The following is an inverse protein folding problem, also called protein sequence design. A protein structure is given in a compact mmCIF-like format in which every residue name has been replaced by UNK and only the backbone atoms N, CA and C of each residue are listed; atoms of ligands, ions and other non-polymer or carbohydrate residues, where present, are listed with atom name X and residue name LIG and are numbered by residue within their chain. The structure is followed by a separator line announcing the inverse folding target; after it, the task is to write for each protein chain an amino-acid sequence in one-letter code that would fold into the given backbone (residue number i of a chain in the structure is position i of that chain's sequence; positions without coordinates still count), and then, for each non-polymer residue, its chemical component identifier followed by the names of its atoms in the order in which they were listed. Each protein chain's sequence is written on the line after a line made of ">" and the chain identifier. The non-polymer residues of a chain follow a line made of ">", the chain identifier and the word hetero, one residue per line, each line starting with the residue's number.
data_IF_239382659592
#
_entry.id   IF_239382659592
#
_cell.length_a   1.000
_cell.length_b   1.000
_cell.length_c   1.000
_cell.angle_alpha   90.00
_cell.angle_beta   90.00
_cell.angle_gamma   90.00
#
_symmetry.space_group_name_H-M   'P 1'
#
loop_
_entity.id
_entity.type
_entity.pdbx_description
1 polymer ?
#
# COMPACT_ATOMS: atom_id res chain seq x y z
N UNK A 1 -33.32 58.66 27.97
CA UNK A 1 -32.75 57.60 27.62
C UNK A 1 -31.18 57.67 27.39
N UNK A 2 -30.02 56.58 28.50
CA UNK A 2 -28.45 57.37 28.23
C UNK A 2 -28.23 55.41 28.31
N UNK A 3 -27.49 55.74 27.02
CA UNK A 3 -26.65 54.33 26.82
C UNK A 3 -25.20 54.72 26.90
N UNK A 4 -24.58 53.44 26.84
CA UNK A 4 -22.93 53.37 27.19
C UNK A 4 -21.90 54.16 26.29
N UNK A 5 -22.68 54.51 25.02
CA UNK A 5 -21.97 55.35 24.43
C UNK A 5 -23.06 56.44 23.66
N UNK A 6 -23.80 57.10 24.69
CA UNK A 6 -24.11 58.35 24.39
C UNK A 6 -23.35 59.87 24.45
N UNK A 7 -22.97 60.47 23.63
CA UNK A 7 -22.28 61.94 23.79
C UNK A 7 -22.96 62.50 24.49
N UNK A 8 -24.14 62.77 24.74
CA UNK A 8 -25.40 63.66 25.36
C UNK A 8 -26.07 63.42 26.22
N UNK A 9 -26.63 64.21 27.00
CA UNK A 9 -28.12 63.95 27.91
C UNK A 9 -29.01 65.07 27.29
N UNK A 10 -30.36 64.61 26.79
CA UNK A 10 -31.25 66.10 26.57
C UNK A 10 -32.35 65.41 27.22
N UNK A 11 -33.41 66.48 27.33
CA UNK A 11 -34.28 66.39 28.48
C UNK A 11 -35.37 68.10 28.15
N UNK A 12 -36.15 68.15 29.00
CA UNK A 12 -36.80 69.55 29.22
C UNK A 12 -36.73 69.43 31.09
N UNK A 13 -36.86 70.99 30.97
CA UNK A 13 -36.86 71.65 32.54
C UNK A 13 -37.46 73.34 32.37
N UNK A 14 -37.73 73.78 33.51
CA UNK A 14 -38.49 74.76 33.28
C UNK A 14 -37.92 76.16 32.33
N UNK A 15 -38.19 77.22 31.44
CA UNK A 15 -37.12 77.70 30.67
C UNK A 15 -36.26 78.50 31.50
N UNK A 16 -35.04 78.71 31.26
CA UNK A 16 -34.08 79.56 32.03
C UNK A 16 -33.53 78.59 33.56
N UNK A 17 -34.01 77.77 33.38
CA UNK A 17 -33.71 77.00 34.89
C UNK A 17 -32.20 76.37 34.92
N UNK A 18 -31.52 76.18 35.97
CA UNK A 18 -30.14 75.57 35.44
C UNK A 18 -30.11 73.92 35.86
N UNK A 19 -29.73 73.25 34.90
CA UNK A 19 -30.09 71.70 34.75
C UNK A 19 -28.57 70.85 35.10
N UNK A 20 -28.74 70.19 36.33
CA UNK A 20 -27.32 69.59 36.88
C UNK A 20 -27.81 68.12 36.64
N UNK A 21 -26.28 67.44 36.01
CA UNK A 21 -26.38 65.74 35.48
C UNK A 21 -25.43 65.64 36.74
N UNK A 22 -25.36 64.88 37.47
CA UNK A 22 -24.90 64.23 38.42
C UNK A 22 -24.08 62.93 37.67
N UNK A 23 -23.14 62.71 37.61
CA UNK A 23 -22.52 61.16 36.69
C UNK A 23 -22.39 60.18 37.51
N UNK A 24 -21.89 58.70 37.42
CA UNK A 24 -22.28 57.95 38.45
C UNK A 24 -20.83 57.87 39.34
N UNK A 25 -19.25 58.39 39.10
CA UNK A 25 -18.54 58.56 39.17
C UNK A 25 -18.56 60.35 40.47
N UNK A 26 -19.94 60.80 40.64
CA UNK A 26 -20.13 62.21 41.48
C UNK A 26 -19.38 63.37 40.51
N UNK A 27 -19.26 63.34 39.21
CA UNK A 27 -18.52 64.50 38.50
C UNK A 27 -20.02 65.07 38.33
N UNK A 28 -19.93 66.01 38.56
CA UNK A 28 -21.73 67.22 38.21
C UNK A 28 -21.00 68.21 36.62
N UNK A 29 -22.21 67.68 36.26
CA UNK A 29 -22.36 68.77 34.74
C UNK A 29 -23.49 69.98 34.80
N UNK A 30 -23.44 70.56 34.62
CA UNK A 30 -24.40 72.07 34.27
C UNK A 30 -24.77 72.20 32.94
N UNK A 31 -26.06 72.59 32.53
CA UNK A 31 -26.47 73.23 31.82
C UNK A 31 -27.80 74.48 31.62
N UNK A 32 -28.24 75.00 30.93
CA UNK A 32 -29.46 75.62 31.09
C UNK A 32 -30.17 75.29 29.74
N UNK A 33 -31.78 75.34 30.29
CA UNK A 33 -32.74 75.10 29.45
C UNK A 33 -33.18 76.28 28.89
N UNK A 34 -33.15 75.82 28.05
CA UNK A 34 -33.57 77.20 26.80
C UNK A 34 -34.83 78.29 26.81
N UNK A 35 -35.43 79.06 25.99
CA UNK A 35 -36.79 79.33 26.47
C UNK A 35 -37.49 78.81 25.80
N UNK A 36 -37.59 77.52 25.55
CA UNK A 36 -38.61 76.69 24.96
C UNK A 36 -38.85 75.23 25.99
N UNK A 37 -37.79 75.51 27.28
CA UNK A 37 -37.18 74.60 28.33
C UNK A 37 -37.05 72.88 27.68
N UNK A 38 -35.84 73.19 27.02
CA UNK A 38 -35.16 71.86 26.66
C UNK A 38 -33.92 72.08 26.96
N UNK A 39 -33.53 71.13 27.06
CA UNK A 39 -31.66 70.96 27.27
C UNK A 39 -30.73 70.11 26.76
N UNK A 40 -29.63 70.26 26.57
CA UNK A 40 -28.79 69.50 26.37
C UNK A 40 -27.21 69.87 27.21
N UNK A 41 -26.57 68.76 27.65
CA UNK A 41 -25.22 68.51 28.21
C UNK A 41 -24.51 67.51 27.67
N UNK A 42 -23.46 68.21 27.28
CA UNK A 42 -22.33 67.06 26.88
C UNK A 42 -21.90 65.71 27.43
N UNK A 43 -21.83 65.03 27.47
CA UNK A 43 -20.97 64.24 28.58
C UNK A 43 -19.72 63.74 27.98
N UNK A 44 -18.66 63.75 28.94
CA UNK A 44 -17.11 63.71 28.69
C UNK A 44 -16.94 62.12 27.37
N UNK A 45 -16.35 62.73 26.23
CA UNK A 45 -15.87 62.31 25.65
C UNK A 45 -15.10 60.96 25.90
N UNK A 46 -14.21 60.88 26.94
CA UNK A 46 -13.20 60.24 27.45
C UNK A 46 -13.63 59.61 28.22
N UNK A 47 -15.03 58.88 28.60
CA UNK A 47 -16.08 58.32 29.92
C UNK A 47 -16.90 57.46 29.00
N UNK A 48 -16.11 56.03 29.19
CA UNK A 48 -17.24 55.02 28.98
C UNK A 48 -18.30 54.88 30.19
N UNK A 49 -19.26 54.99 30.12
CA UNK A 49 -20.41 54.72 31.17
C UNK A 49 -20.61 53.20 30.93
N UNK A 50 -20.77 52.09 32.16
CA UNK A 50 -20.79 50.92 32.13
C UNK A 50 -22.50 51.24 32.32
N UNK A 51 -22.49 50.08 31.92
CA UNK A 51 -23.99 49.89 32.13
C UNK A 51 -24.48 49.23 32.99
N UNK A 52 -25.51 49.63 33.59
CA UNK A 52 -26.62 49.55 35.13
C UNK A 52 -25.96 50.95 35.59
N UNK A 53 -25.15 51.54 35.52
CA UNK A 53 -24.83 52.46 35.84
C UNK A 53 -25.78 54.07 36.14
N UNK A 54 -26.05 54.63 37.01
CA UNK A 54 -27.16 55.27 37.47
C UNK A 54 -26.59 57.01 37.28
N UNK A 55 -27.28 58.13 36.49
CA UNK A 55 -26.93 59.37 36.04
C UNK A 55 -28.48 59.93 36.75
N UNK A 56 -27.80 60.99 37.91
CA UNK A 56 -29.08 62.05 38.31
C UNK A 56 -29.19 62.85 37.50
N UNK A 57 -30.26 63.57 37.76
CA UNK A 57 -30.64 64.84 36.94
C UNK A 57 -31.62 65.63 37.61
N UNK A 58 -31.11 67.16 37.71
CA UNK A 58 -32.48 67.85 39.02
C UNK A 58 -31.71 69.31 38.38
N UNK A 59 -32.99 69.76 38.38
CA UNK A 59 -33.16 71.88 37.70
C UNK A 59 -33.34 72.47 38.84
N UNK A 60 -33.03 73.90 38.98
CA UNK A 60 -33.17 74.75 39.47
C UNK A 60 -33.61 75.74 38.96
N UNK A 61 -35.05 76.86 39.58
CA UNK A 61 -35.08 77.65 38.89
C UNK A 61 -34.06 78.71 39.41
N UNK A 62 -34.80 80.11 38.54
CA UNK A 62 -34.14 81.42 38.84
C UNK A 62 -34.35 81.74 40.88
N UNK A 63 -35.01 81.54 41.09
CA UNK A 63 -35.81 81.54 42.53
C UNK A 63 -34.98 80.72 43.52
N UNK A 64 -34.63 79.59 42.90
CA UNK A 64 -33.81 79.18 43.95
C UNK A 64 -34.39 77.40 44.55
N UNK A 65 -36.19 77.79 43.90
CA UNK A 65 -36.26 76.02 43.96
C UNK A 65 -35.75 75.18 43.16
N UNK A 66 -35.86 74.01 43.47
CA UNK A 66 -35.36 73.01 43.24
C UNK A 66 -36.27 71.73 42.86
N UNK A 67 -36.09 70.90 41.68
CA UNK A 67 -37.05 69.82 41.17
C UNK A 67 -36.77 68.25 42.09
N UNK A 68 -37.52 67.65 42.03
CA UNK A 68 -37.07 66.25 42.12
C UNK A 68 -36.01 65.44 41.74
N UNK A 69 -35.34 64.91 41.90
CA UNK A 69 -34.18 64.15 41.39
C UNK A 69 -34.50 63.17 40.75
N UNK A 70 -34.36 63.16 39.14
CA UNK A 70 -34.74 61.64 38.24
C UNK A 70 -33.56 61.18 38.06
N UNK A 71 -33.72 59.66 38.12
CA UNK A 71 -32.43 58.86 38.02
C UNK A 71 -32.87 58.25 36.80
N UNK A 72 -31.88 58.22 35.81
CA UNK A 72 -31.63 57.56 34.54
C UNK A 72 -31.37 56.64 34.91
N UNK A 73 -30.78 55.28 34.32
CA UNK A 73 -29.87 54.08 34.13
C UNK A 73 -29.18 54.24 32.86
N UNK A 74 -28.49 54.28 32.73
CA UNK A 74 -27.21 53.81 31.61
C UNK A 74 -27.79 52.16 31.14
N UNK A 75 -27.99 52.09 29.78
CA UNK A 75 -28.13 51.03 28.98
C UNK A 75 -26.80 50.47 28.42
N UNK A 76 -26.65 49.30 29.13
CA UNK A 76 -25.46 48.62 28.04
C UNK A 76 -25.76 48.29 26.93
N UNK A 77 -25.14 49.14 25.98
CA UNK A 77 -25.09 48.58 23.88
C UNK A 77 -24.03 48.15 24.19
N UNK A 78 -22.64 47.70 24.46
CA UNK A 78 -21.78 47.37 24.21
C UNK A 78 -21.46 46.26 23.85
N UNK A 79 -21.55 45.25 23.05
CA UNK A 79 -21.13 43.97 22.65
C UNK A 79 -19.72 43.49 23.46
N UNK A 80 -20.29 42.02 23.88
CA UNK A 80 -19.06 41.36 24.53
C UNK A 80 -17.93 41.49 23.21
N UNK A 81 -16.49 41.31 23.50
CA UNK A 81 -15.44 40.43 22.75
C UNK A 81 -15.71 39.36 21.49
N UNK A 82 -15.66 39.32 20.32
CA UNK A 82 -15.42 37.59 20.10
C UNK A 82 -14.64 36.75 20.62
N UNK A 83 -15.67 35.12 21.19
CA UNK A 83 -14.99 34.27 21.52
C UNK A 83 -13.68 34.26 21.11
N UNK A 84 -13.12 33.10 22.14
CA UNK A 84 -11.56 32.35 21.49
C UNK A 84 -12.09 31.25 21.60
N UNK A 85 -11.64 30.33 20.47
CA UNK A 85 -11.48 29.19 20.50
C UNK A 85 -11.11 27.99 20.46
N UNK A 86 -10.69 27.13 21.15
CA UNK A 86 -9.19 26.12 21.05
C UNK A 86 -9.39 25.22 20.12
N UNK A 87 -8.33 24.62 19.74
CA UNK A 87 -8.16 23.84 18.60
C UNK A 87 -9.41 23.03 18.50
N UNK A 88 -10.31 22.35 17.52
CA UNK A 88 -11.23 21.70 17.40
C UNK A 88 -11.02 20.48 16.46
N UNK A 89 -10.98 19.07 16.67
CA UNK A 89 -10.97 17.89 15.88
C UNK A 89 -12.47 17.51 15.76
N UNK A 90 -12.18 16.34 14.49
CA UNK A 90 -13.29 15.38 14.29
C UNK A 90 -13.79 14.40 15.23
N UNK A 91 -13.25 14.28 16.11
CA UNK A 91 -12.98 13.50 17.43
C UNK A 91 -13.55 14.26 18.84
N UNK A 92 -13.30 15.61 18.52
CA UNK A 92 -13.69 16.46 19.67
C UNK A 92 -14.71 15.94 20.92
N UNK A 93 -14.70 15.95 22.00
CA UNK A 93 -16.74 15.97 22.66
C UNK A 93 -16.95 17.15 23.08
N UNK A 94 -15.77 17.59 23.23
CA UNK A 94 -16.31 19.52 23.93
C UNK A 94 -15.49 20.25 22.88
N UNK A 95 -16.21 21.81 22.86
CA UNK A 95 -15.51 23.11 22.56
C UNK A 95 -15.07 23.66 23.90
N UNK A 96 -14.06 24.45 23.93
CA UNK A 96 -13.47 24.95 25.05
C UNK A 96 -12.75 26.22 24.24
N UNK A 97 -13.24 27.55 25.17
CA UNK A 97 -12.39 28.34 24.69
C UNK A 97 -12.49 29.88 25.70
N UNK A 98 -12.01 31.01 25.43
CA UNK A 98 -12.65 32.05 25.97
C UNK A 98 -13.67 33.30 26.21
N UNK A 99 -14.69 34.02 26.56
CA UNK A 99 -15.49 34.62 26.66
C UNK A 99 -15.52 35.57 27.45
N UNK A 100 -16.23 36.48 27.08
CA UNK A 100 -16.80 37.71 28.79
C UNK A 100 -17.18 36.50 29.78
N UNK A 101 -16.88 37.12 31.09
CA UNK A 101 -16.78 36.43 32.37
C UNK A 101 -18.44 36.66 32.74
N UNK A 102 -19.68 35.32 32.64
CA UNK A 102 -20.41 35.48 33.08
C UNK A 102 -21.52 35.78 31.58
N UNK A 103 -21.05 35.62 30.52
CA UNK A 103 -21.16 36.08 29.20
C UNK A 103 -22.15 34.50 28.83
N UNK A 104 -23.62 34.03 27.80
CA UNK A 104 -24.01 33.52 27.55
C UNK A 104 -22.93 33.03 26.25
N UNK A 105 -22.12 31.74 26.02
CA UNK A 105 -21.79 31.14 24.83
C UNK A 105 -22.83 30.77 24.16
N UNK A 106 -22.81 30.67 22.86
CA UNK A 106 -23.62 30.12 21.93
C UNK A 106 -22.75 29.39 20.49
N UNK A 107 -23.00 28.12 20.74
CA UNK A 107 -22.08 27.79 19.17
C UNK A 107 -23.27 27.01 18.48
N UNK A 108 -22.86 27.49 16.94
CA UNK A 108 -23.72 27.44 15.81
C UNK A 108 -22.90 25.89 14.95
N UNK A 109 -23.46 24.74 15.01
CA UNK A 109 -22.67 23.88 14.14
C UNK A 109 -23.32 24.02 12.98
N UNK A 110 -22.30 23.15 12.14
CA UNK A 110 -22.99 23.12 10.97
C UNK A 110 -23.77 22.43 10.12
N UNK A 111 -24.91 21.66 10.99
CA UNK A 111 -26.01 21.64 10.78
C UNK A 111 -27.06 22.69 11.17
N UNK A 112 -26.67 24.17 11.31
CA UNK A 112 -27.76 24.97 12.39
C UNK A 112 -28.35 24.54 13.88
N UNK A 113 -27.31 23.17 14.08
CA UNK A 113 -28.03 23.13 15.59
C UNK A 113 -27.30 24.03 16.79
N UNK A 114 -27.41 24.33 17.77
CA UNK A 114 -27.41 25.66 18.21
C UNK A 114 -27.20 25.13 20.09
N UNK A 115 -26.32 25.13 20.65
CA UNK A 115 -25.72 24.71 21.56
C UNK A 115 -25.14 25.66 22.42
N UNK A 116 -25.66 26.12 23.75
CA UNK A 116 -25.30 26.91 24.70
C UNK A 116 -24.16 26.63 25.88
N UNK A 117 -23.44 27.55 26.46
CA UNK A 117 -22.79 27.35 27.54
C UNK A 117 -22.76 28.53 28.21
N UNK A 118 -22.08 28.68 29.55
CA UNK A 118 -21.79 30.27 30.33
C UNK A 118 -20.38 30.34 30.43
N UNK A 119 -19.86 31.33 30.32
CA UNK A 119 -18.38 31.66 30.53
C UNK A 119 -17.90 31.88 31.95
N UNK A 120 -17.26 31.08 32.76
CA UNK A 120 -17.17 31.55 34.19
C UNK A 120 -16.78 32.49 34.64
N UNK A 121 -16.20 32.78 36.06
CA UNK A 121 -15.77 34.13 36.63
C UNK A 121 -14.48 34.29 36.08
N UNK A 122 -13.89 33.47 35.17
CA UNK A 122 -12.35 33.64 34.45
C UNK A 122 -12.69 33.63 33.33
N UNK A 123 -13.57 33.83 32.33
CA UNK A 123 -14.42 33.90 31.25
C UNK A 123 -13.87 32.56 30.15
N UNK A 124 -14.07 31.33 30.81
CA UNK A 124 -13.63 30.33 30.31
C UNK A 124 -14.89 29.75 30.01
N UNK A 125 -15.69 28.58 28.58
CA UNK A 125 -15.90 28.20 28.51
C UNK A 125 -15.87 26.95 28.42
N UNK A 126 -16.54 25.82 28.26
CA UNK A 126 -16.63 24.43 28.17
C UNK A 126 -18.31 24.07 27.08
N UNK A 127 -18.16 23.42 26.20
CA UNK A 127 -19.57 22.90 25.77
C UNK A 127 -19.34 21.88 25.43
N UNK A 128 -20.15 20.69 25.60
CA UNK A 128 -20.93 19.02 24.91
C UNK A 128 -20.83 19.46 23.62
N UNK A 129 -20.13 18.43 22.70
CA UNK A 129 -21.04 18.44 21.48
C UNK A 129 -21.46 17.07 21.46
N UNK A 130 -22.60 16.88 20.58
CA UNK A 130 -23.58 15.94 20.68
C UNK A 130 -22.40 14.74 20.17
N UNK A 131 -22.51 13.26 21.13
CA UNK A 131 -21.83 12.03 20.68
C UNK A 131 -22.31 11.36 20.01
N UNK A 132 -23.48 11.45 19.37
CA UNK A 132 -24.05 11.27 17.94
C UNK A 132 -23.53 11.73 16.98
N UNK A 133 -23.11 12.83 16.97
CA UNK A 133 -22.81 13.45 15.65
C UNK A 133 -21.10 13.63 15.35
N UNK A 134 -21.03 13.18 14.41
CA UNK A 134 -19.70 13.33 14.02
C UNK A 134 -19.33 14.24 12.80
N UNK A 135 -18.13 14.75 13.36
CA UNK A 135 -17.96 16.03 12.36
C UNK A 135 -17.13 15.78 11.87
N UNK A 136 -16.73 16.33 10.57
CA UNK A 136 -15.62 16.00 9.53
C UNK A 136 -14.86 16.79 9.33
N UNK A 137 -13.77 17.03 8.86
CA UNK A 137 -12.58 17.97 8.75
C UNK A 137 -12.88 18.97 7.35
N UNK A 138 -12.73 20.49 7.94
CA UNK A 138 -13.41 21.44 7.24
C UNK A 138 -14.34 21.86 7.14
N UNK A 139 -15.45 21.15 8.71
CA UNK A 139 -16.68 21.87 8.50
C UNK A 139 -16.25 22.72 9.69
N UNK A 140 -17.25 24.03 9.74
CA UNK A 140 -16.98 25.39 10.19
C UNK A 140 -17.90 25.31 11.67
N UNK A 141 -17.80 25.70 12.54
CA UNK A 141 -18.65 25.94 13.41
C UNK A 141 -18.02 27.76 14.03
N UNK A 142 -19.22 27.95 14.48
CA UNK A 142 -19.78 29.57 14.83
C UNK A 142 -19.93 29.49 16.39
N UNK A 143 -19.36 30.38 16.59
CA UNK A 143 -18.81 30.66 18.30
C UNK A 143 -19.67 32.45 18.66
N UNK A 144 -20.73 32.38 19.07
CA UNK A 144 -21.09 33.80 19.44
C UNK A 144 -21.03 33.75 21.12
N UNK A 145 -21.03 35.39 21.56
CA UNK A 145 -21.11 35.37 23.09
C UNK A 145 -22.34 36.31 23.12
N UNK A 146 -23.29 36.71 23.99
CA UNK A 146 -24.26 37.30 24.50
C UNK A 146 -24.00 37.87 26.33
N UNK A 147 -24.18 39.01 26.22
CA UNK A 147 -23.29 39.73 27.81
C UNK A 147 -24.80 39.74 28.67
N UNK A 148 -25.19 40.05 29.75
CA UNK A 148 -26.32 40.30 30.91
C UNK A 148 -27.38 41.04 30.44
N UNK A 149 -27.23 42.42 29.22
CA UNK A 149 -27.55 43.35 28.63
C UNK A 149 -28.63 42.32 27.57
N UNK A 150 -27.98 41.29 27.03
CA UNK A 150 -28.67 40.86 25.45
C UNK A 150 -27.93 41.42 24.76
N UNK A 151 -26.60 42.27 24.55
CA UNK A 151 -25.74 42.64 23.68
C UNK A 151 -24.79 41.59 23.37
N UNK A 152 -24.57 41.15 21.60
CA UNK A 152 -24.46 39.97 21.03
C UNK A 152 -22.97 40.30 20.42
N UNK A 153 -22.10 39.70 20.61
CA UNK A 153 -20.68 39.65 20.27
C UNK A 153 -20.13 39.37 18.69
N UNK A 154 -19.32 39.79 17.81
CA UNK A 154 -19.07 38.84 16.69
C UNK A 154 -19.18 37.92 16.62
N UNK A 155 -19.29 37.00 15.36
CA UNK A 155 -18.62 35.93 15.81
C UNK A 155 -17.25 35.34 15.46
N UNK A 156 -16.68 34.14 16.23
CA UNK A 156 -15.45 33.04 15.68
C UNK A 156 -16.19 31.96 15.34
N UNK A 157 -14.95 31.89 13.76
CA UNK A 157 -15.24 30.64 12.93
C UNK A 157 -14.03 29.68 13.56
N UNK A 158 -14.45 28.72 13.44
CA UNK A 158 -13.27 27.44 13.95
C UNK A 158 -13.89 26.38 12.90
N UNK A 159 -12.32 25.65 12.18
CA UNK A 159 -12.28 25.07 11.30
C UNK A 159 -12.62 23.86 12.01
N UNK A 160 -13.24 22.35 11.68
CA UNK A 160 -13.02 21.37 12.41
C UNK A 160 -11.48 20.50 11.20
N UNK A 161 -10.95 20.15 12.19
CA UNK A 161 -9.47 19.59 11.87
C UNK A 161 -9.90 17.97 11.91
N UNK A 162 -9.28 17.61 10.47
CA UNK A 162 -9.76 16.28 10.25
C UNK A 162 -8.21 15.18 11.34
N UNK A 163 -8.36 14.50 11.90
CA UNK A 163 -7.81 14.05 12.15
C UNK A 163 -7.78 12.06 12.50
N UNK A 164 -9.09 11.72 11.62
CA UNK A 164 -9.11 10.28 11.14
C UNK A 164 -8.48 9.72 9.87
N UNK A 165 -7.67 8.83 10.35
CA UNK A 165 -6.99 8.31 9.66
C UNK A 165 -7.45 7.47 8.40
N UNK A 166 -7.53 7.32 7.10
CA UNK A 166 -8.02 6.55 5.93
C UNK A 166 -7.84 5.40 6.81
N UNK A 167 -9.16 4.16 6.43
CA UNK A 167 -9.05 2.68 6.52
C UNK A 167 -7.83 2.38 5.79
N UNK A 168 -7.07 1.23 6.09
CA UNK A 168 -6.30 0.36 5.72
C UNK A 168 -6.51 0.38 4.11
N UNK A 169 -5.06 0.52 3.02
CA UNK A 169 -6.04 -0.16 1.37
C UNK A 169 -5.85 -1.39 1.95
N UNK A 170 -6.39 -1.77 0.88
CA UNK A 170 -7.08 -3.11 0.22
C UNK A 170 -5.52 -3.71 -0.80
N UNK A 171 -5.28 -4.86 -1.02
CA UNK A 171 -4.14 -5.03 -2.31
C UNK A 171 -4.41 -6.48 -2.63
N UNK A 172 -4.78 -6.36 -4.11
CA UNK A 172 -4.96 -7.35 -4.70
C UNK A 172 -3.49 -8.15 -4.75
N UNK A 173 -3.73 -9.71 -5.29
CA UNK A 173 -2.86 -10.52 -5.15
C UNK A 173 -1.49 -10.00 -6.37
N UNK A 174 -0.08 -10.02 -5.35
CA UNK A 174 0.98 -9.26 -6.14
C UNK A 174 1.93 -10.90 -6.48
N UNK A 175 2.16 -10.67 -7.77
CA UNK A 175 3.32 -12.15 -8.20
C UNK A 175 4.60 -11.26 -8.28
N UNK A 176 5.26 -12.29 -8.97
CA UNK A 176 7.05 -11.81 -8.88
C UNK A 176 6.97 -11.47 -10.10
N UNK A 177 5.90 -11.54 -11.25
CA UNK A 177 5.75 -10.98 -12.22
C UNK A 177 4.73 -9.39 -12.30
N UNK A 178 4.13 -9.41 -11.10
CA UNK A 178 2.98 -8.51 -11.35
C UNK A 178 3.73 -6.88 -12.18
N UNK A 179 2.87 -6.53 -13.14
CA UNK A 179 3.49 -4.63 -13.33
C UNK A 179 2.78 -3.84 -12.87
N UNK A 180 1.95 -4.37 -12.09
CA UNK A 180 1.74 -2.93 -11.07
C UNK A 180 1.22 -3.42 -9.33
N UNK A 181 0.85 -2.58 -8.36
CA UNK A 181 0.51 -3.18 -7.06
C UNK A 181 -0.89 -2.41 -7.31
N UNK A 182 -2.32 -2.79 -7.10
CA UNK A 182 -3.44 -2.19 -7.13
C UNK A 182 -4.35 -2.80 -5.72
N UNK A 183 -5.16 -2.27 -5.73
CA UNK A 183 -6.34 -2.46 -4.98
C UNK A 183 -7.01 -1.21 -4.67
N UNK A 184 -7.76 -0.90 -3.79
CA UNK A 184 -8.59 -0.20 -2.78
C UNK A 184 -7.70 1.01 -1.72
N UNK A 185 -8.28 2.01 -1.63
CA UNK A 185 -8.06 3.19 -0.60
C UNK A 185 -9.47 4.11 -0.32
N UNK A 186 -9.08 4.68 0.46
CA UNK A 186 -10.13 6.18 0.52
C UNK A 186 -9.84 6.66 -0.55
N UNK A 187 -10.56 7.38 -1.47
CA UNK A 187 -10.88 8.10 -2.83
C UNK A 187 -10.43 9.36 -2.65
N UNK A 188 -9.40 9.59 -3.31
CA UNK A 188 -8.73 10.86 -3.56
C UNK A 188 -7.39 10.80 -2.30
N UNK A 189 -7.07 9.78 -1.56
CA UNK A 189 -5.97 10.12 -0.24
C UNK A 189 -4.98 9.02 -1.39
N UNK A 190 -3.36 9.83 -0.72
CA UNK A 190 -2.07 9.19 -1.55
C UNK A 190 -2.23 7.68 -1.26
N UNK A 191 -1.73 7.10 -1.98
CA UNK A 191 -1.56 5.37 -1.61
C UNK A 191 0.07 5.51 -1.60
N UNK A 192 0.99 4.94 -1.11
CA UNK A 192 1.68 4.36 -0.79
C UNK A 192 2.46 2.98 -0.87
N UNK A 193 3.33 2.26 -1.50
CA UNK A 193 3.69 1.24 -1.63
C UNK A 193 5.43 1.57 -1.10
N UNK A 194 5.73 0.70 -0.26
CA UNK A 194 7.14 0.74 -0.08
C UNK A 194 7.15 -0.74 -0.28
N UNK A 195 8.34 -0.96 -1.29
CA UNK A 195 9.29 -2.19 -2.30
C UNK A 195 10.10 -2.72 -0.39
N UNK A 196 10.34 -4.43 -1.07
CA UNK A 196 11.31 -4.98 0.34
C UNK A 196 12.83 -4.09 0.03
N UNK A 197 13.12 -3.26 -0.89
CA UNK A 197 14.17 -2.37 -1.14
C UNK A 197 14.35 -1.38 -0.19
N UNK A 198 13.08 -0.70 0.28
CA UNK A 198 12.82 0.34 0.89
C UNK A 198 12.55 1.42 -0.62
N UNK A 199 12.44 1.58 -1.92
CA UNK A 199 11.80 1.79 -2.73
C UNK A 199 10.50 2.20 -2.45
N UNK A 200 10.45 3.69 -2.50
CA UNK A 200 8.67 4.15 -2.18
C UNK A 200 8.09 4.34 -3.76
N UNK A 201 7.13 3.73 -4.03
CA UNK A 201 6.57 4.33 -4.69
C UNK A 201 4.97 4.31 -4.50
N UNK A 202 4.51 6.12 -5.13
CA UNK A 202 3.14 6.66 -5.16
C UNK A 202 1.99 6.66 -5.99
N UNK A 203 0.77 6.64 -5.79
CA UNK A 203 -0.07 6.77 -6.54
C UNK A 203 -1.26 7.63 -5.85
N UNK A 204 -2.42 7.73 -6.57
CA UNK A 204 -3.60 8.47 -5.90
C UNK A 204 -5.06 7.36 -5.97
N UNK A 205 -5.86 7.30 -4.90
CA UNK A 205 -6.94 6.67 -5.39
C UNK A 205 -8.06 7.18 -6.30
N UNK A 206 -8.66 6.82 -7.04
CA UNK A 206 -9.52 7.24 -7.93
C UNK A 206 -11.03 7.60 -6.99
N UNK A 207 -12.19 8.38 -7.90
CA UNK A 207 -13.63 8.80 -6.80
C UNK A 207 -14.20 7.50 -6.59
N UNK A 208 -13.67 6.22 -7.11
CA UNK A 208 -14.40 5.16 -6.64
C UNK A 208 -13.22 4.15 -5.13
N UNK A 209 -12.23 5.01 -5.21
CA UNK A 209 -11.38 4.25 -4.17
C UNK A 209 -10.37 3.65 -4.88
N UNK A 210 -10.43 3.15 -6.39
CA UNK A 210 -9.28 1.98 -6.63
C UNK A 210 -8.43 3.35 -7.07
N UNK A 211 -6.86 2.01 -6.44
CA UNK A 211 -5.83 2.99 -7.27
C UNK A 211 -4.83 1.65 -8.00
N UNK A 212 -4.06 1.79 -9.08
CA UNK A 212 -3.38 1.31 -9.10
C UNK A 212 -1.68 1.57 -9.54
N UNK A 213 -0.69 1.58 -9.06
CA UNK A 213 0.98 1.95 -9.01
C UNK A 213 1.82 0.85 -9.72
N UNK A 214 2.61 1.30 -10.37
CA UNK A 214 3.02 0.76 -11.76
C UNK A 214 4.48 0.56 -10.63
N UNK A 215 4.99 -0.89 -11.19
CA UNK A 215 6.15 -1.55 -10.54
C UNK A 215 7.35 -0.95 -11.52
N UNK A 216 8.34 -0.30 -11.29
CA UNK A 216 9.72 0.15 -12.21
C UNK A 216 9.79 -1.60 -12.92
N UNK A 217 10.19 -1.34 -14.38
CA UNK A 217 10.89 -3.05 -15.35
C UNK A 217 11.57 -3.20 -14.74
N UNK A 218 12.54 -2.75 -14.03
CA UNK A 218 14.01 -2.75 -13.34
C UNK A 218 14.21 -3.60 -12.17
N UNK A 219 12.38 -2.91 -11.18
CA UNK A 219 12.22 -4.11 -10.09
C UNK A 219 12.01 -5.59 -10.42
N UNK A 220 12.39 -6.35 -9.74
CA UNK A 220 12.04 -7.61 -10.12
C UNK A 220 11.74 -8.32 -8.23
N UNK A 221 10.67 -8.74 -7.86
CA UNK A 221 10.29 -9.58 -6.85
C UNK A 221 10.70 -11.04 -6.62
N UNK A 222 11.43 -11.29 -5.94
CA UNK A 222 11.43 -13.01 -5.50
C UNK A 222 10.19 -13.07 -4.48
N UNK A 223 9.82 -14.76 -4.70
CA UNK A 223 8.39 -15.47 -4.13
C UNK A 223 9.00 -14.89 -2.59
N UNK A 224 7.97 -14.50 -1.56
CA UNK A 224 8.02 -14.09 -0.30
C UNK A 224 8.73 -13.19 0.13
N UNK A 225 8.75 -11.91 -0.71
CA UNK A 225 9.11 -10.39 -0.27
C UNK A 225 8.06 -10.20 0.09
N UNK A 226 8.25 -9.00 1.08
CA UNK A 226 6.75 -8.22 1.80
C UNK A 226 6.75 -6.48 1.30
N UNK A 227 5.54 -6.32 0.61
CA UNK A 227 5.47 -5.00 0.04
C UNK A 227 4.42 -4.30 1.18
N UNK A 228 4.78 -3.06 0.97
CA UNK A 228 4.10 -2.72 2.48
C UNK A 228 2.97 -1.47 2.36
N UNK A 229 1.78 -1.46 2.02
CA UNK A 229 1.13 0.12 1.52
C UNK A 229 0.09 0.42 2.42
N UNK A 230 0.44 2.04 2.52
CA UNK A 230 -0.31 3.08 3.19
C UNK A 230 -0.99 3.61 2.54
N UNK A 231 -2.22 4.79 2.90
CA UNK A 231 -2.69 5.41 2.03
C UNK A 231 -2.06 6.91 3.33
N UNK A 232 -2.81 8.09 2.70
CA UNK A 232 -2.87 9.03 3.52
C UNK A 232 -3.85 9.98 2.77
N UNK A 233 -4.81 10.77 3.49
CA UNK A 233 -5.79 11.62 3.53
C UNK A 233 -5.54 12.83 2.69
N UNK A 234 -6.25 14.19 2.40
CA UNK A 234 -5.98 15.25 2.04
C UNK A 234 -5.25 16.35 3.09
N UNK A 235 -5.95 15.74 4.17
CA UNK A 235 -5.33 16.38 5.71
C UNK A 235 -4.20 15.61 6.15
N UNK A 236 -3.61 14.82 5.79
CA UNK A 236 -1.77 14.66 6.08
C UNK A 236 -2.02 13.31 7.12
N UNK A 237 -3.31 12.41 7.24
CA UNK A 237 -3.76 11.64 8.16
C UNK A 237 -3.55 10.52 7.15
N UNK A 238 -2.52 9.29 8.17
CA UNK A 238 -2.14 8.45 7.56
C UNK A 238 -2.78 6.71 8.14
N UNK A 239 -3.11 6.14 7.46
CA UNK A 239 -3.70 4.91 7.79
C UNK A 239 -2.31 3.79 8.08
N UNK A 240 -2.89 2.84 9.21
CA UNK A 240 -1.88 1.54 9.27
C UNK A 240 -1.81 0.73 7.97
N UNK A 241 -0.40 0.00 7.87
CA UNK A 241 0.09 -0.40 6.69
C UNK A 241 -0.45 -1.49 6.48
N UNK A 242 -1.37 -1.84 5.11
CA UNK A 242 -1.18 -3.37 4.72
C UNK A 242 -0.05 -4.11 4.17
N UNK A 243 0.55 -5.80 4.82
CA UNK A 243 1.19 -6.39 4.27
C UNK A 243 1.12 -7.16 3.56
N UNK A 244 1.69 -7.04 2.08
CA UNK A 244 1.36 -8.18 1.30
C UNK A 244 2.75 -8.95 1.05
N UNK A 245 2.55 -10.25 0.90
CA UNK A 245 3.73 -11.26 0.49
C UNK A 245 3.52 -11.47 -1.24
N UNK A 246 4.63 -11.09 -2.09
CA UNK A 246 4.53 -11.26 -3.40
C UNK A 246 4.84 -12.54 -3.77
N UNK A 247 3.89 -13.31 -4.03
CA UNK A 247 3.92 -14.78 -4.62
C UNK A 247 4.76 -15.36 -5.64
N UNK A 248 5.41 -16.60 -5.70
CA UNK A 248 6.18 -16.43 -6.99
C UNK A 248 5.75 -17.47 -7.87
N UNK A 249 5.55 -16.67 -8.94
CA UNK A 249 4.89 -17.39 -9.72
C UNK A 249 5.96 -17.40 -11.20
N UNK A 250 7.16 -17.54 -10.94
CA UNK A 250 8.15 -17.55 -12.31
C UNK A 250 8.94 -19.24 -12.01
N UNK A 251 8.60 -19.77 -13.17
CA UNK A 251 9.31 -21.18 -13.54
C UNK A 251 10.69 -21.27 -13.42
N UNK A 252 11.65 -22.63 -12.75
CA UNK A 252 12.73 -22.69 -12.83
C UNK A 252 12.80 -22.55 -14.40
N UNK A 253 14.02 -21.95 -14.93
CA UNK A 253 14.64 -23.28 -16.22
C UNK A 253 14.68 -23.95 -16.18
N UNK A 254 14.40 -24.80 -17.69
CA UNK A 254 14.82 -26.30 -17.65
C UNK A 254 15.61 -26.73 -17.70
N UNK A 255 15.93 -27.82 -16.99
CA UNK A 255 16.74 -28.43 -16.90
C UNK A 255 18.25 -28.60 -17.74
N UNK A 256 19.16 -28.76 -17.40
CA UNK A 256 20.08 -29.10 -18.12
C UNK A 256 19.96 -31.20 -18.10
N UNK A 257 20.73 -31.64 -19.24
CA UNK A 257 21.29 -32.97 -18.88
C UNK A 257 22.15 -33.21 -19.61
N UNK A 258 23.07 -34.14 -18.84
CA UNK A 258 24.29 -34.55 -19.20
C UNK A 258 23.72 -35.73 -20.51
N UNK A 259 24.99 -36.37 -21.58
CA UNK A 259 24.73 -37.13 -21.96
C UNK A 259 24.44 -38.33 -21.63
N UNK A 260 23.53 -39.14 -21.74
CA UNK A 260 22.95 -39.98 -22.33
C UNK A 260 22.97 -41.57 -22.64
N UNK A 261 23.68 -42.84 -22.52
CA UNK A 261 24.30 -43.91 -23.10
C UNK A 261 22.80 -45.24 -22.69
N UNK A 262 22.87 -45.77 -23.75
CA UNK A 262 22.55 -47.31 -23.19
C UNK A 262 22.36 -47.47 -22.24
N UNK A 263 24.22 -47.65 -21.56
CA UNK A 263 24.70 -48.03 -20.38
C UNK A 263 24.75 -47.28 -19.37
N UNK A 264 24.26 -45.99 -19.29
CA UNK A 264 24.26 -44.99 -18.31
C UNK A 264 23.62 -45.03 -17.34
N UNK A 265 24.12 -45.76 -15.85
CA UNK A 265 23.43 -46.12 -14.73
C UNK A 265 22.55 -44.84 -13.92
N UNK A 266 22.86 -43.22 -14.56
CA UNK A 266 22.04 -42.13 -13.71
C UNK A 266 21.74 -41.51 -14.81
N UNK A 267 20.81 -40.29 -15.02
CA UNK A 267 20.53 -39.48 -15.50
C UNK A 267 21.52 -37.98 -14.64
N UNK A 268 22.19 -36.78 -14.92
CA UNK A 268 22.60 -36.06 -14.06
C UNK A 268 22.76 -34.81 -14.97
N UNK A 269 22.73 -34.05 -14.64
CA UNK A 269 22.52 -32.08 -15.06
C UNK A 269 22.97 -31.53 -13.78
N UNK A 270 21.81 -30.15 -14.58
CA UNK A 270 21.75 -28.78 -13.61
C UNK A 270 20.12 -28.27 -13.93
N UNK A 271 19.70 -27.65 -12.48
CA UNK A 271 18.45 -27.06 -12.36
C UNK A 271 18.59 -26.23 -11.00
N UNK A 272 17.25 -25.69 -10.72
CA UNK A 272 17.38 -24.60 -9.83
C UNK A 272 18.07 -25.27 -8.58
N UNK A 273 18.69 -24.74 -7.55
CA UNK A 273 18.78 -25.37 -6.64
C UNK A 273 18.06 -25.47 -5.34
N UNK A 274 17.97 -26.50 -5.30
CA UNK A 274 16.29 -27.16 -4.00
C UNK A 274 15.45 -27.33 -5.09
N UNK A 275 14.89 -27.24 -6.47
CA UNK A 275 14.10 -27.74 -6.86
C UNK A 275 14.11 -29.61 -7.27
N UNK A 276 12.47 -30.04 -7.21
CA UNK A 276 12.52 -31.17 -7.75
C UNK A 276 12.50 -31.36 -9.06
N UNK A 277 13.78 -32.20 -9.39
CA UNK A 277 13.79 -32.10 -10.57
C UNK A 277 12.75 -33.85 -11.31
N UNK A 278 12.45 -33.92 -12.26
CA UNK A 278 11.44 -35.26 -12.79
C UNK A 278 11.53 -35.76 -13.59
N UNK A 279 12.72 -36.76 -13.68
CA UNK A 279 12.78 -37.20 -15.47
C UNK A 279 11.69 -39.00 -15.80
N UNK A 280 11.36 -38.12 -16.86
CA UNK A 280 10.41 -39.39 -17.42
C UNK A 280 10.75 -40.42 -18.43
N UNK A 281 11.03 -41.62 -18.39
CA UNK A 281 11.55 -42.63 -19.14
C UNK A 281 10.88 -42.49 -20.55
N UNK A 282 10.99 -43.58 -21.26
CA UNK A 282 10.73 -43.69 -22.90
C UNK A 282 8.80 -44.33 -22.20
N UNK A 283 9.29 -45.47 -21.46
CA UNK A 283 8.15 -46.10 -21.50
C UNK A 283 6.99 -45.23 -20.08
N UNK A 284 7.23 -43.90 -19.98
CA UNK A 284 6.33 -43.41 -19.12
C UNK A 284 6.49 -43.65 -17.73
N UNK A 285 8.12 -44.11 -17.04
CA UNK A 285 8.21 -44.35 -15.73
C UNK A 285 8.70 -42.86 -15.25
N UNK A 286 8.29 -42.44 -13.72
CA UNK A 286 8.63 -41.30 -13.64
C UNK A 286 9.66 -41.11 -12.17
N UNK A 287 10.76 -40.44 -12.19
CA UNK A 287 11.39 -40.53 -11.09
C UNK A 287 11.88 -39.19 -10.56
N UNK A 288 12.28 -39.16 -9.54
CA UNK A 288 12.79 -37.21 -9.43
C UNK A 288 13.30 -37.77 -7.96
N UNK A 289 14.19 -36.67 -8.32
CA UNK A 289 15.84 -36.22 -7.26
C UNK A 289 15.59 -34.29 -7.17
N UNK A 290 16.30 -34.52 -6.11
CA UNK A 290 16.03 -32.51 -5.56
C UNK A 290 17.52 -32.23 -6.47
N UNK A 291 17.62 -30.82 -7.18
CA UNK A 291 18.60 -30.78 -7.40
C UNK A 291 19.56 -29.86 -5.80
N UNK A 292 20.88 -29.59 -5.57
CA UNK A 292 21.71 -29.85 -4.63
C UNK A 292 21.59 -27.94 -4.40
N UNK A 293 22.51 -27.43 -3.43
CA UNK A 293 22.06 -25.85 -2.97
C UNK A 293 23.14 -25.28 -4.34
N UNK A 294 23.74 -26.06 -5.41
CA UNK A 294 24.81 -25.87 -6.34
C UNK A 294 24.33 -25.59 -7.64
N UNK A 295 22.77 -26.36 -7.93
CA UNK A 295 22.00 -26.59 -8.78
C UNK A 295 22.33 -28.17 -9.21
N UNK A 296 23.27 -28.87 -9.09
CA UNK A 296 23.65 -30.53 -9.32
C UNK A 296 22.41 -31.38 -9.13
N UNK A 297 22.07 -32.36 -10.01
CA UNK A 297 21.18 -33.38 -9.87
C UNK A 297 21.68 -34.90 -10.58
N UNK A 298 21.46 -35.87 -9.76
CA UNK A 298 21.52 -36.89 -9.91
C UNK A 298 20.29 -37.90 -9.67
N UNK A 299 19.75 -38.70 -10.77
CA UNK A 299 19.12 -39.80 -10.55
C UNK A 299 19.27 -40.69 -11.46
N UNK A 300 19.34 -41.57 -10.02
CA UNK A 300 19.94 -43.19 -10.47
C UNK A 300 18.26 -44.07 -11.79
N UNK A 301 19.25 -44.73 -12.72
CA UNK A 301 18.40 -45.41 -13.79
C UNK A 301 18.11 -46.48 -13.06
N UNK A 302 16.66 -47.32 -13.26
CA UNK A 302 16.41 -48.55 -12.78
C UNK A 302 17.43 -49.76 -12.88
N UNK A 303 18.06 -50.07 -12.76
CA UNK A 303 19.58 -51.20 -12.97
C UNK A 303 18.84 -52.58 -13.96
N UNK A 304 17.54 -52.89 -13.91
CA UNK A 304 16.32 -53.82 -14.87
C UNK A 304 15.95 -53.25 -15.80
N UNK A 305 16.27 -51.61 -16.22
CA UNK A 305 15.95 -51.11 -18.00
C UNK A 305 17.00 -51.23 -18.58
N UNK A 306 16.74 -51.39 -19.98
CA UNK A 306 18.19 -51.17 -20.56
C UNK A 306 17.18 -50.23 -21.97
N UNK A 307 18.50 -49.16 -22.35
CA UNK A 307 17.66 -48.22 -23.28
C UNK A 307 18.20 -48.64 -24.36
N UNK A 308 17.51 -48.13 -25.13
CA UNK A 308 17.61 -48.54 -26.71
C UNK A 308 18.36 -47.04 -27.33
N UNK A 309 19.62 -47.22 -28.02
CA UNK A 309 19.58 -46.02 -28.62
C UNK A 309 18.73 -45.11 -29.54
N UNK A 310 18.35 -43.92 -29.41
CA UNK A 310 17.39 -43.32 -30.12
C UNK A 310 16.05 -43.20 -29.16
N UNK A 311 15.92 -43.91 -27.94
CA UNK A 311 14.93 -43.57 -27.22
C UNK A 311 14.87 -42.26 -26.66
N UNK A 312 13.72 -41.70 -26.28
CA UNK A 312 14.06 -40.60 -25.59
C UNK A 312 13.54 -40.37 -24.31
N UNK A 313 14.06 -39.58 -23.52
CA UNK A 313 13.80 -39.37 -21.89
C UNK A 313 13.43 -37.93 -21.84
N UNK A 314 12.82 -37.33 -20.79
CA UNK A 314 12.31 -35.73 -20.42
C UNK A 314 12.46 -35.67 -19.42
N UNK A 315 12.81 -34.12 -18.93
CA UNK A 315 13.37 -33.78 -17.95
C UNK A 315 12.61 -32.37 -17.66
N UNK A 316 11.98 -32.11 -16.50
CA UNK A 316 11.44 -31.08 -15.77
C UNK A 316 11.64 -31.05 -14.30
N UNK A 317 12.33 -29.58 -13.94
CA UNK A 317 12.09 -29.32 -12.36
C UNK A 317 10.52 -28.27 -12.17
N UNK A 318 10.47 -28.41 -10.79
CA UNK A 318 9.32 -27.87 -10.42
C UNK A 318 10.06 -27.47 -9.00
N UNK A 319 10.34 -25.71 -8.77
CA UNK A 319 10.28 -24.97 -7.72
C UNK A 319 9.96 -25.35 -6.10
N UNK A 320 9.91 -24.46 -5.39
CA UNK A 320 9.36 -24.93 -3.59
C UNK A 320 8.09 -24.43 -3.79
N UNK A 321 7.56 -23.19 -4.72
CA UNK A 321 6.81 -22.49 -5.07
C UNK A 321 5.71 -23.82 -5.71
N UNK A 322 6.00 -24.24 -6.11
CA UNK A 322 5.13 -25.32 -7.54
C UNK A 322 5.29 -24.97 -8.65
N UNK A 323 6.19 -23.86 -9.02
CA UNK A 323 6.03 -23.70 -10.52
C UNK A 323 6.60 -24.31 -11.45
N UNK A 324 6.29 -24.86 -12.31
CA UNK A 324 6.81 -25.70 -13.42
C UNK A 324 8.15 -25.43 -14.84
N UNK A 325 9.21 -26.31 -14.80
CA UNK A 325 9.90 -25.40 -16.00
C UNK A 325 9.24 -26.40 -17.27
N UNK A 326 10.10 -25.64 -18.25
CA UNK A 326 10.06 -26.02 -19.59
C UNK A 326 10.63 -27.69 -19.59
N UNK A 327 10.62 -28.45 -20.56
CA UNK A 327 10.38 -29.90 -20.55
C UNK A 327 11.82 -29.83 -21.77
N UNK A 328 12.74 -30.59 -21.11
CA UNK A 328 14.23 -30.79 -21.61
C UNK A 328 14.21 -32.22 -22.43
N UNK A 329 14.35 -32.51 -23.54
CA UNK A 329 14.06 -33.42 -24.39
C UNK A 329 15.37 -34.04 -24.65
N UNK A 330 15.84 -35.69 -24.07
CA UNK A 330 17.85 -36.29 -24.73
C UNK A 330 17.65 -37.39 -25.37
N UNK A 331 17.97 -37.75 -26.36
CA UNK A 331 17.77 -39.01 -26.91
C UNK A 331 19.14 -39.89 -26.48
N UNK A 332 18.68 -41.11 -26.25
CA UNK A 332 19.70 -41.73 -25.82
C UNK A 332 20.97 -42.49 -26.74
N UNK A 333 21.71 -42.34 -26.58
CA UNK A 333 23.07 -42.56 -27.33
C UNK A 333 23.19 -44.23 -27.29
N UNK A 334 23.45 -44.69 -28.30
CA UNK A 334 23.62 -46.10 -28.23
C UNK A 334 24.93 -46.21 -28.19
N UNK A 335 25.42 -47.07 -27.08
CA UNK A 335 27.27 -47.26 -26.83
C UNK A 335 27.65 -48.81 -26.96
N UNK A 336 26.66 -49.98 -26.98
CA UNK A 336 26.39 -50.85 -26.69
C UNK A 336 27.03 -51.74 -27.86
N UNK A 337 28.22 -52.19 -27.52
CA UNK A 337 29.21 -52.83 -28.79
C UNK A 337 28.08 -53.79 -29.55
N UNK A 338 27.80 -53.80 -30.10
CA UNK A 338 27.61 -55.54 -31.27
C UNK A 338 27.94 -56.46 -30.46
N UNK A 339 27.16 -57.52 -30.58
CA UNK A 339 27.58 -59.02 -29.86
C UNK A 339 28.63 -59.66 -31.00
N UNK A 340 30.08 -59.88 -30.02
CA UNK A 340 31.31 -60.45 -30.71
C UNK A 340 30.73 -61.65 -32.07
N UNK A 341 31.18 -61.67 -33.46
CA UNK A 341 30.84 -62.67 -34.00
C UNK A 341 31.13 -64.12 -33.50
N UNK A 342 30.71 -65.19 -33.41
CA UNK A 342 31.04 -66.36 -33.49
C UNK A 342 31.47 -67.35 -34.91
N UNK A 343 32.53 -68.34 -35.17
CA UNK A 343 32.83 -68.60 -36.49
C UNK A 343 32.26 -70.15 -35.86
N UNK A 344 31.86 -71.00 -37.37
CA UNK A 344 32.03 -71.88 -37.40
C UNK A 344 33.43 -72.89 -37.75
N UNK A 345 33.39 -74.42 -37.65
CA UNK A 345 34.68 -74.84 -38.03
C UNK A 345 35.49 -74.37 -39.80
N UNK A 346 36.77 -74.03 -39.34
CA UNK A 346 37.29 -73.31 -40.67
C UNK A 346 38.61 -74.61 -40.78
N UNK A 347 38.58 -74.88 -41.49
CA UNK A 347 39.74 -75.85 -42.33
C UNK A 347 40.71 -75.12 -43.52
N UNK A 348 42.06 -75.47 -44.00
CA UNK A 348 42.97 -75.12 -44.33
C UNK A 348 42.02 -75.34 -45.99
N UNK A 349 40.83 -75.92 -46.43
CA UNK A 349 40.39 -76.57 -47.28
C UNK A 349 38.89 -76.18 -47.47
N UNK A 350 38.74 -74.56 -46.24
CA UNK A 350 37.40 -74.15 -46.39
C UNK A 350 37.12 -73.12 -47.26
N UNK A 351 36.21 -72.73 -48.11
CA UNK A 351 36.28 -71.94 -49.01
C UNK A 351 35.44 -70.70 -48.37
N UNK A 352 34.90 -70.97 -47.67
CA UNK A 352 34.20 -69.76 -46.95
C UNK A 352 34.72 -69.60 -45.67
N UNK A 353 34.37 -68.69 -44.77
CA UNK A 353 34.21 -68.42 -43.61
C UNK A 353 32.96 -67.92 -43.18
N UNK A 354 32.21 -68.63 -42.01
CA UNK A 354 30.65 -68.44 -41.70
C UNK A 354 30.49 -68.54 -40.48
N UNK A 355 29.48 -68.11 -39.83
CA UNK A 355 29.10 -67.87 -38.21
C UNK A 355 28.26 -67.27 -38.20
N UNK A 356 27.84 -66.73 -36.86
CA UNK A 356 26.85 -66.27 -36.35
C UNK A 356 27.25 -64.28 -36.16
N UNK A 357 26.49 -63.34 -36.09
CA UNK A 357 26.68 -62.07 -35.60
C UNK A 357 25.68 -61.29 -35.50
N UNK A 358 25.46 -60.49 -34.91
CA UNK A 358 24.33 -59.30 -34.35
C UNK A 358 23.79 -58.92 -36.13
N UNK A 359 22.73 -58.83 -36.24
CA UNK A 359 21.59 -58.75 -37.15
C UNK A 359 21.85 -57.33 -37.76
N UNK A 360 22.45 -57.60 -39.42
CA UNK A 360 22.90 -56.06 -40.01
C UNK A 360 24.32 -55.50 -39.46
N UNK A 361 24.62 -55.95 -38.56
CA UNK A 361 26.25 -55.75 -38.02
C UNK A 361 27.09 -56.49 -39.40
N UNK A 362 28.42 -55.21 -39.29
CA UNK A 362 29.53 -55.66 -40.71
C UNK A 362 30.40 -56.63 -39.69
N UNK A 363 30.46 -57.85 -40.16
CA UNK A 363 31.60 -58.44 -39.68
C UNK A 363 32.64 -58.61 -40.27
N UNK A 364 34.15 -58.40 -40.13
CA UNK A 364 35.52 -58.42 -40.33
C UNK A 364 35.76 -59.84 -40.25
N UNK A 365 36.84 -60.52 -41.36
CA UNK A 365 37.75 -61.32 -41.00
C UNK A 365 39.23 -61.02 -41.76
N UNK A 366 39.90 -61.16 -40.76
CA UNK A 366 41.29 -60.52 -41.60
C UNK A 366 42.30 -61.85 -41.23
N UNK A 367 42.52 -62.41 -42.47
CA UNK A 367 43.75 -63.50 -43.19
C UNK A 367 45.26 -63.34 -42.45
N UNK A 368 45.65 -64.51 -42.35
CA UNK A 368 47.03 -64.64 -41.78
C UNK A 368 48.28 -63.16 -42.35
N UNK A 369 47.81 -62.82 -43.43
CA UNK A 369 48.61 -62.18 -43.95
C UNK A 369 48.23 -60.24 -43.91
N UNK A 370 47.53 -60.26 -43.09
CA UNK A 370 46.49 -59.22 -43.17
C UNK A 370 45.73 -58.42 -43.95
N UNK A 371 45.19 -59.38 -44.94
CA UNK A 371 44.02 -59.30 -45.44
C UNK A 371 42.92 -59.19 -44.93
N UNK A 372 41.61 -58.03 -45.55
CA UNK A 372 40.42 -57.90 -44.27
C UNK A 372 39.65 -57.85 -45.68
N UNK A 373 39.02 -58.99 -45.32
CA UNK A 373 36.97 -59.29 -46.08
C UNK A 373 36.33 -59.22 -44.64
N UNK A 374 35.29 -58.50 -45.48
CA UNK A 374 33.89 -58.38 -45.16
C UNK A 374 32.57 -58.51 -45.61
N UNK A 375 31.76 -58.82 -44.26
CA UNK A 375 30.71 -59.38 -44.60
C UNK A 375 29.40 -58.63 -43.49
N UNK A 376 28.19 -59.05 -43.66
CA UNK A 376 27.17 -58.65 -43.59
C UNK A 376 26.33 -59.87 -42.54
N UNK A 377 25.87 -59.84 -41.62
CA UNK A 377 24.91 -60.55 -40.83
C UNK A 377 23.80 -60.35 -41.41
N UNK A 378 23.30 -61.16 -41.77
CA UNK A 378 21.28 -61.42 -42.39
C UNK A 378 20.40 -61.05 -41.23
N UNK A 379 19.06 -60.70 -41.15
CA UNK A 379 18.33 -60.47 -40.23
C UNK A 379 18.17 -61.78 -39.46
N UNK A 380 18.71 -62.72 -39.53
CA UNK A 380 18.82 -64.16 -38.55
C UNK A 380 20.20 -64.41 -37.55
N UNK A 381 20.91 -63.01 -38.18
CA UNK A 381 22.61 -63.24 -38.00
C UNK A 381 23.37 -63.96 -38.26
N UNK A 382 23.39 -64.76 -39.45
CA UNK A 382 23.94 -65.61 -39.85
C UNK A 382 25.14 -65.04 -40.95
N UNK A 383 25.92 -65.19 -41.01
CA UNK A 383 26.99 -64.40 -42.29
C UNK A 383 27.74 -65.51 -42.45
N UNK A 384 28.03 -65.35 -44.16
CA UNK A 384 29.57 -65.65 -44.63
C UNK A 384 30.09 -64.80 -45.85
N UNK A 385 31.29 -65.19 -45.64
CA UNK A 385 32.34 -64.58 -46.16
C UNK A 385 33.16 -65.37 -47.15
N UNK A 386 33.49 -65.19 -47.90
CA UNK A 386 34.19 -66.14 -49.06
C UNK A 386 35.79 -66.03 -49.16
N UNK A 387 36.27 -67.30 -48.76
CA UNK A 387 37.99 -66.81 -49.18
C UNK A 387 38.76 -66.64 -50.29
N UNK A 388 39.59 -66.18 -50.64
CA UNK A 388 40.40 -65.90 -51.98
C UNK A 388 40.94 -67.31 -52.39
N UNK A 389 40.15 -67.58 -53.43
CA UNK A 389 40.51 -68.83 -54.15
C UNK A 389 42.14 -68.79 -55.01
N UNK A 390 42.88 -68.09 -54.56
CA UNK A 390 44.20 -68.06 -54.93
C UNK A 390 45.24 -68.04 -53.68
N UNK A 391 44.98 -68.32 -52.23
CA UNK A 391 45.42 -68.39 -51.57
C UNK A 391 44.99 -69.71 -50.52
N UNK A 392 46.48 -70.39 -50.38
CA UNK A 392 46.25 -71.72 -49.67
C UNK A 392 46.52 -71.17 -48.14
N UNK A 393 46.01 -72.12 -47.44
CA UNK A 393 45.96 -72.22 -46.24
C UNK A 393 46.70 -73.13 -45.75
N UNK A 394 47.76 -73.15 -44.80
CA UNK A 394 48.64 -74.16 -44.15
C UNK A 394 48.21 -74.77 -43.00
N UNK A 395 47.25 -74.43 -42.48
CA UNK A 395 47.02 -75.11 -41.40
C UNK A 395 47.90 -74.94 -40.02
N UNK A 396 46.93 -74.14 -39.02
CA UNK A 396 47.58 -73.65 -37.55
C UNK A 396 47.83 -72.02 -38.05
N UNK A 397 47.54 -71.86 -38.97
CA UNK A 397 46.89 -70.28 -38.91
C UNK A 397 46.16 -69.71 -38.39
N UNK A 398 46.12 -68.40 -37.64
CA UNK A 398 45.01 -67.46 -37.30
C UNK A 398 44.22 -66.43 -37.67
N UNK A 399 43.12 -66.96 -38.02
CA UNK A 399 42.23 -65.82 -38.65
C UNK A 399 41.69 -64.75 -37.65
N UNK A 400 40.96 -63.78 -37.07
CA UNK A 400 40.82 -62.72 -36.61
C UNK A 400 39.29 -62.64 -37.02
N UNK A 401 38.32 -62.58 -36.39
CA UNK A 401 36.88 -62.46 -36.73
C UNK A 401 36.66 -60.86 -35.76
N UNK A 402 35.97 -60.17 -35.90
CA UNK A 402 35.66 -58.91 -35.40
C UNK A 402 34.14 -58.62 -35.54
#
# INVERSE_FOLDING_TARGET
>A
EVTSESPQISGSAEAGSTVKVELPNGTELTGVADDQGNYTIDLPANKKFNGGESIKVTSTDASGNKSDEKVIDVKDTTPPVAPTVSEVTSESPQISGTAEAGSTVKVELPNGTELTGVADDQGNYTIDLPANQKFRGGEQLKVTSTDASGNKSTAAIVDVKDITPPVVPTVSEVTSESPQVSGTAEAGSTVKVELPDGTELTGVADDQGNYGIDIPANKKFRGGEQLKVTSTDASGNKSTAAIVEVKDTTPPVAPTVSEVTSESPQVSGTAEAGSTVKVELPDGTELTGIADDQGNYTIDLPSNKKFNGGESIKVTSTDASGNKSDEKVIDVKDTTPPVAPTVSEVTSESPQVSGTAEAGSTVKVELPDGTELTGVADDQGNYTIDLPSNKKFNGGESIKIT
#
